data_IF_889287896025
#
_entry.id   IF_889287896025
#
_cell.length_a   1.000
_cell.length_b   1.000
_cell.length_c   1.000
_cell.angle_alpha   90.00
_cell.angle_beta   90.00
_cell.angle_gamma   90.00
#
_symmetry.space_group_name_H-M   'P 1'
#
loop_
_entity.id
_entity.type
_entity.pdbx_description
1 polymer ?
#
# COMPACT_ATOMS: atom_id res chain seq x y z
N UNK A 1 -66.95 2.17 13.31
CA UNK A 1 -65.50 3.38 12.85
C UNK A 1 -64.60 2.29 13.08
N UNK A 2 -63.58 2.24 11.82
CA UNK A 2 -62.34 1.66 11.72
C UNK A 2 -61.57 2.44 11.63
N UNK A 3 -60.65 2.66 12.29
CA UNK A 3 -59.33 3.44 11.80
C UNK A 3 -58.03 2.28 11.43
N UNK A 4 -58.08 3.21 10.51
CA UNK A 4 -56.73 2.94 9.80
C UNK A 4 -55.31 3.55 9.24
N UNK A 5 -54.58 2.81 10.66
CA UNK A 5 -53.03 3.12 11.16
C UNK A 5 -51.85 3.07 9.57
N UNK A 6 -52.14 3.92 9.44
CA UNK A 6 -50.90 4.33 8.01
C UNK A 6 -49.71 3.97 8.63
N UNK A 7 -48.84 2.90 8.47
CA UNK A 7 -47.81 2.85 9.12
C UNK A 7 -46.93 3.52 7.84
N UNK A 8 -45.95 4.66 8.29
CA UNK A 8 -44.96 5.74 7.01
C UNK A 8 -43.99 4.57 7.24
N UNK A 9 -43.42 3.95 6.01
CA UNK A 9 -42.18 3.29 5.86
C UNK A 9 -41.32 4.47 6.01
N UNK A 10 -40.42 4.72 6.41
CA UNK A 10 -39.11 5.84 5.95
C UNK A 10 -37.62 4.87 5.56
N UNK A 11 -37.79 5.19 4.34
CA UNK A 11 -36.75 4.21 3.87
C UNK A 11 -35.53 5.51 3.82
N UNK A 12 -34.60 4.75 5.05
CA UNK A 12 -33.17 6.06 5.09
C UNK A 12 -32.13 5.35 4.34
N UNK A 13 -32.36 5.94 2.84
CA UNK A 13 -31.23 5.46 2.26
C UNK A 13 -30.22 6.13 2.75
N UNK A 14 -29.26 5.13 3.51
CA UNK A 14 -27.69 5.01 4.26
C UNK A 14 -26.90 5.78 2.51
N UNK A 15 -26.58 6.98 2.60
CA UNK A 15 -25.54 7.12 1.39
C UNK A 15 -23.93 6.89 2.32
N UNK A 16 -23.44 5.96 1.82
CA UNK A 16 -22.20 5.21 2.29
C UNK A 16 -21.13 6.64 1.27
N UNK A 17 -20.63 7.63 2.49
CA UNK A 17 -19.93 8.20 2.04
C UNK A 17 -18.64 7.63 1.61
N UNK A 18 -18.14 7.68 0.22
CA UNK A 18 -16.77 6.96 0.01
C UNK A 18 -15.35 7.78 0.85
N UNK A 19 -14.71 6.88 1.85
CA UNK A 19 -13.90 7.72 2.45
C UNK A 19 -12.73 8.37 1.35
N UNK A 20 -12.66 9.49 0.93
CA UNK A 20 -11.48 10.21 0.55
C UNK A 20 -10.29 9.71 1.41
N UNK A 21 -9.19 9.47 0.35
CA UNK A 21 -8.10 9.12 0.90
C UNK A 21 -7.39 10.43 0.76
N UNK A 22 -6.20 10.31 2.17
CA UNK A 22 -5.61 11.31 2.55
C UNK A 22 -4.06 11.07 1.83
N UNK A 23 -3.79 10.24 1.36
CA UNK A 23 -2.36 9.73 0.82
C UNK A 23 -2.88 8.92 -0.42
N UNK A 24 -2.05 8.95 -1.12
CA UNK A 24 -1.83 8.03 -2.30
C UNK A 24 -0.63 7.04 -2.15
N UNK A 25 -0.74 5.82 -2.06
CA UNK A 25 0.21 4.60 -2.05
C UNK A 25 0.76 4.18 -3.92
N UNK A 26 2.66 3.88 -4.30
CA UNK A 26 2.72 3.71 -5.21
C UNK A 26 4.00 2.80 -5.17
N UNK A 27 3.47 1.91 -5.88
CA UNK A 27 4.23 0.46 -5.61
C UNK A 27 4.90 0.67 -7.53
N UNK A 28 6.48 0.72 -6.95
CA UNK A 28 7.43 0.64 -8.33
C UNK A 28 7.92 -1.15 -8.19
N UNK A 29 7.21 -1.75 -8.76
CA UNK A 29 7.03 -2.97 -9.11
C UNK A 29 8.51 -3.64 -10.03
N UNK A 30 9.03 -4.69 -9.87
CA UNK A 30 10.36 -4.85 -10.66
C UNK A 30 9.76 -4.93 -11.79
N UNK A 31 10.39 -5.05 -13.04
CA UNK A 31 10.31 -5.12 -14.47
C UNK A 31 11.27 -6.54 -14.77
N UNK A 32 10.81 -7.49 -14.94
CA UNK A 32 11.88 -8.48 -15.59
C UNK A 32 12.42 -8.33 -16.85
N UNK A 33 11.02 -7.55 -17.67
CA UNK A 33 11.32 -7.30 -19.09
C UNK A 33 12.06 -5.97 -19.34
N UNK A 34 12.59 -5.69 -18.93
CA UNK A 34 12.72 -3.79 -18.65
C UNK A 34 14.11 -4.01 -19.60
N UNK A 35 14.35 -3.25 -20.58
CA UNK A 35 15.33 -2.72 -21.55
C UNK A 35 16.91 -3.01 -21.05
N UNK A 36 17.66 -3.97 -21.31
CA UNK A 36 18.74 -3.62 -21.32
C UNK A 36 19.53 -2.43 -22.09
N UNK A 37 19.88 -1.74 -20.94
CA UNK A 37 20.74 -0.55 -21.46
C UNK A 37 21.96 -0.27 -20.68
N UNK A 38 23.09 0.23 -21.48
CA UNK A 38 24.28 0.40 -20.83
C UNK A 38 24.78 0.90 -19.71
N UNK A 39 25.28 0.19 -18.69
CA UNK A 39 25.29 0.92 -17.43
C UNK A 39 25.50 2.10 -16.55
N UNK A 40 26.28 2.80 -17.67
CA UNK A 40 26.35 4.45 -17.31
C UNK A 40 24.91 4.88 -17.37
N UNK A 41 24.26 5.11 -18.41
CA UNK A 41 22.61 5.02 -18.64
C UNK A 41 21.90 4.86 -17.08
N UNK A 42 22.30 3.71 -16.94
CA UNK A 42 21.39 2.79 -16.23
C UNK A 42 21.84 4.51 -14.47
N UNK A 43 22.86 4.52 -14.58
CA UNK A 43 23.14 5.13 -13.64
C UNK A 43 22.72 6.24 -13.54
N UNK A 44 23.14 7.30 -14.44
CA UNK A 44 22.23 8.36 -15.03
C UNK A 44 20.79 8.67 -14.87
N UNK A 45 19.88 7.63 -14.86
CA UNK A 45 18.58 7.59 -15.16
C UNK A 45 18.22 7.49 -13.31
N UNK A 46 19.35 6.41 -12.90
CA UNK A 46 18.85 6.40 -10.81
C UNK A 46 19.28 7.76 -10.44
N UNK A 47 20.65 8.25 -10.90
CA UNK A 47 20.78 9.51 -10.54
C UNK A 47 19.54 10.67 -10.29
N UNK A 48 18.70 10.75 -11.68
CA UNK A 48 17.79 11.76 -11.87
C UNK A 48 16.67 11.54 -11.31
N UNK A 49 16.65 9.69 -10.98
CA UNK A 49 15.04 9.37 -10.12
C UNK A 49 15.54 10.14 -8.38
N UNK A 50 16.78 9.69 -7.85
CA UNK A 50 16.88 10.26 -6.74
C UNK A 50 16.95 11.61 -6.32
N UNK A 51 17.18 12.67 -7.88
CA UNK A 51 16.66 14.15 -7.36
C UNK A 51 15.47 14.36 -7.72
N UNK A 52 14.68 14.11 -8.62
CA UNK A 52 13.52 13.70 -8.63
C UNK A 52 12.53 13.69 -7.68
N UNK A 53 13.02 12.26 -6.61
CA UNK A 53 12.50 11.30 -4.94
C UNK A 53 12.71 13.17 -4.20
N UNK A 54 13.98 13.61 -4.01
CA UNK A 54 14.29 15.01 -3.29
C UNK A 54 13.74 16.00 -3.63
N UNK A 55 13.21 16.65 -5.20
CA UNK A 55 12.64 17.64 -5.46
C UNK A 55 10.94 17.68 -5.01
N UNK A 56 10.45 16.45 -5.27
CA UNK A 56 9.28 16.03 -4.72
C UNK A 56 9.07 15.96 -3.16
N UNK A 57 9.70 15.60 -2.40
CA UNK A 57 9.81 15.61 -1.02
C UNK A 57 10.09 16.91 -0.20
N UNK A 58 10.68 18.03 -1.09
CA UNK A 58 11.53 19.30 -0.49
C UNK A 58 9.57 19.92 -0.80
N UNK A 59 9.00 19.78 -1.83
CA UNK A 59 7.51 20.22 -2.59
C UNK A 59 6.49 19.81 -1.59
N UNK A 60 6.86 18.95 -0.39
CA UNK A 60 5.72 18.32 0.38
C UNK A 60 4.96 17.66 0.08
N UNK A 61 4.96 17.16 -1.56
CA UNK A 61 4.63 15.86 -2.50
C UNK A 61 4.78 14.31 -1.88
N UNK A 62 6.04 14.17 -1.89
CA UNK A 62 6.04 12.87 -1.29
C UNK A 62 7.28 12.78 -0.05
N UNK A 63 5.88 11.85 0.70
CA UNK A 63 5.66 12.12 2.31
C UNK A 63 7.12 10.78 2.83
N UNK A 64 7.11 9.56 1.63
CA UNK A 64 8.08 8.61 2.07
C UNK A 64 8.43 7.96 1.25
N UNK A 65 9.82 7.36 1.23
CA UNK A 65 9.99 6.60 -0.15
C UNK A 65 11.04 5.61 0.38
N UNK A 66 11.07 4.27 -0.15
CA UNK A 66 11.52 3.16 0.31
C UNK A 66 11.83 2.29 -0.61
N UNK A 67 13.35 1.81 -1.08
CA UNK A 67 13.41 0.27 -1.82
C UNK A 67 13.13 -0.64 -1.22
N UNK A 68 12.37 -1.85 -1.93
CA UNK A 68 12.46 -3.34 -1.64
C UNK A 68 14.00 -4.01 -2.19
N UNK A 69 14.43 -4.92 -0.50
CA UNK A 69 15.43 -5.85 -1.10
C UNK A 69 15.25 -6.66 -2.18
N UNK A 70 16.09 -6.33 -3.42
CA UNK A 70 16.15 -7.29 -4.58
C UNK A 70 15.33 -6.88 -5.76
N UNK A 71 14.74 -4.91 -5.06
CA UNK A 71 14.30 -3.78 -6.37
C UNK A 71 12.88 -3.85 -6.67
N UNK A 72 12.93 -2.27 -7.17
CA UNK A 72 11.30 -1.86 -6.80
C UNK A 72 11.96 -1.33 -5.55
N UNK A 73 10.47 -0.75 -5.08
CA UNK A 73 10.22 -0.26 -3.89
C UNK A 73 8.56 0.58 -3.71
N UNK A 74 8.45 1.70 -3.23
CA UNK A 74 7.61 2.53 -2.72
C UNK A 74 7.27 3.89 -2.58
N UNK A 75 6.50 4.68 -3.17
CA UNK A 75 6.44 5.85 -2.64
C UNK A 75 4.98 5.99 -1.84
N UNK A 76 4.80 6.98 -0.89
CA UNK A 76 3.93 7.61 -0.62
C UNK A 76 3.55 9.07 -0.65
N UNK A 77 2.46 9.33 -1.48
CA UNK A 77 2.36 11.09 -1.69
C UNK A 77 1.11 11.15 -0.86
N UNK A 78 1.44 12.72 -0.36
CA UNK A 78 0.18 12.91 0.11
C UNK A 78 -0.65 13.98 -1.20
N UNK A 79 -1.36 13.20 -1.64
CA UNK A 79 -2.59 13.67 -2.25
C UNK A 79 -3.75 12.48 -2.28
N UNK A 80 -5.09 13.22 -2.42
CA UNK A 80 -6.74 12.32 -2.55
C UNK A 80 -6.71 11.83 -4.11
N UNK A 81 -5.44 12.77 -4.83
CA UNK A 81 -5.97 11.74 -6.07
C UNK A 81 -5.08 11.38 -6.52
N UNK A 82 -5.62 10.43 -7.72
CA UNK A 82 -4.51 9.41 -8.05
C UNK A 82 -3.42 9.73 -9.27
N UNK A 83 -4.88 10.73 -10.09
CA UNK A 83 -4.63 10.85 -11.66
C UNK A 83 -3.50 12.40 -11.17
N UNK A 84 -3.79 13.09 -10.24
CA UNK A 84 -2.50 14.21 -9.65
C UNK A 84 -0.78 13.18 -9.31
N UNK A 85 -1.40 12.38 -8.97
CA UNK A 85 0.35 11.18 -8.23
C UNK A 85 0.75 10.85 -9.55
N UNK A 86 -0.38 10.29 -10.41
CA UNK A 86 0.49 10.01 -12.43
C UNK A 86 0.62 11.53 -12.89
N UNK A 87 0.52 12.19 -12.49
CA UNK A 87 0.91 13.82 -13.34
C UNK A 87 2.40 13.78 -12.72
N UNK A 88 2.76 13.97 -11.16
CA UNK A 88 3.42 13.70 -10.66
C UNK A 88 4.81 13.09 -11.18
N UNK A 89 4.45 11.55 -11.02
CA UNK A 89 5.34 10.36 -11.68
C UNK A 89 5.82 11.19 -13.14
N UNK A 90 5.35 11.56 -13.94
CA UNK A 90 6.02 11.67 -15.19
C UNK A 90 7.02 12.36 -15.31
N UNK A 91 7.30 12.93 -14.19
CA UNK A 91 8.64 13.47 -14.09
C UNK A 91 10.02 12.87 -13.83
N UNK A 92 9.29 11.74 -13.02
CA UNK A 92 10.54 10.66 -12.25
C UNK A 92 11.54 9.66 -13.69
N UNK A 93 12.32 10.07 -14.10
CA UNK A 93 13.54 9.53 -15.32
C UNK A 93 13.31 7.79 -15.19
N UNK A 94 13.39 7.23 -13.72
CA UNK A 94 12.71 5.84 -13.81
C UNK A 94 11.72 5.40 -14.70
N UNK A 95 10.47 6.12 -14.09
CA UNK A 95 9.50 5.76 -14.62
C UNK A 95 9.66 5.95 -15.89
N UNK A 96 9.63 7.37 -16.71
CA UNK A 96 10.07 7.17 -18.11
C UNK A 96 10.69 6.66 -18.78
N UNK A 97 12.08 5.74 -18.09
CA UNK A 97 12.31 4.85 -18.52
C UNK A 97 11.81 3.72 -18.72
N UNK A 98 10.99 3.76 -18.27
CA UNK A 98 10.24 2.49 -17.84
C UNK A 98 10.67 1.27 -17.19
N UNK A 99 11.45 1.65 -16.27
CA UNK A 99 11.90 0.31 -15.13
C UNK A 99 11.71 -0.25 -14.42
N UNK A 100 10.02 0.16 -14.15
CA UNK A 100 9.21 -0.33 -13.47
C UNK A 100 7.89 -1.02 -13.88
N UNK A 101 7.08 -1.86 -13.25
CA UNK A 101 5.61 -1.82 -13.46
C UNK A 101 4.97 -1.15 -12.31
N UNK A 102 4.35 0.13 -12.58
CA UNK A 102 3.94 1.42 -11.84
C UNK A 102 2.77 1.00 -11.05
N UNK A 103 1.87 0.59 -10.35
CA UNK A 103 0.68 0.85 -9.59
C UNK A 103 0.61 1.77 -8.65
N UNK A 104 -0.52 2.62 -8.93
CA UNK A 104 -0.81 4.04 -8.01
C UNK A 104 -2.19 3.81 -7.51
N UNK A 105 -2.34 3.38 -6.10
CA UNK A 105 -3.70 3.23 -5.50
C UNK A 105 -3.71 3.81 -4.18
N UNK A 106 -4.84 4.06 -4.17
CA UNK A 106 -5.38 5.15 -2.61
C UNK A 106 -5.11 4.35 -1.36
N UNK A 107 -4.32 5.01 -0.35
CA UNK A 107 -4.51 4.42 0.80
C UNK A 107 -5.02 4.79 2.21
N UNK A 108 -5.31 3.42 2.44
CA UNK A 108 -6.55 3.87 3.95
C UNK A 108 -5.60 3.48 4.96
N UNK A 109 -4.71 3.69 5.78
CA UNK A 109 -4.30 3.41 6.91
C UNK A 109 -5.14 3.02 8.19
N UNK A 110 -5.19 1.61 8.71
CA UNK A 110 -5.63 1.08 10.03
C UNK A 110 -5.32 1.25 11.33
N UNK A 111 -3.72 1.07 11.00
CA UNK A 111 -2.77 0.93 11.71
C UNK A 111 -1.45 1.53 11.37
N UNK A 112 -0.80 2.44 12.64
CA UNK A 112 0.11 3.71 12.21
C UNK A 112 -0.52 4.62 11.13
N UNK A 113 0.25 5.91 10.96
CA UNK A 113 -0.03 6.85 10.06
C UNK A 113 1.30 6.89 9.46
N UNK A 114 1.16 7.96 7.98
CA UNK A 114 2.25 7.99 7.18
C UNK A 114 2.59 9.68 7.88
N UNK A 115 4.10 10.08 7.47
CA UNK A 115 5.00 10.83 8.06
C UNK A 115 6.20 11.25 7.48
N UNK A 116 6.25 12.81 7.58
CA UNK A 116 7.50 12.93 7.03
C UNK A 116 8.23 13.10 7.88
N UNK A 117 9.46 12.26 7.69
CA UNK A 117 10.80 11.50 8.47
C UNK A 117 11.52 12.74 8.35
N UNK A 118 12.35 13.27 9.42
CA UNK A 118 13.15 14.23 9.59
C UNK A 118 14.76 13.94 9.40
N UNK A 119 15.39 15.23 8.96
CA UNK A 119 16.64 14.60 8.08
C UNK A 119 17.63 15.24 10.04
N UNK A 120 18.97 14.69 10.50
CA UNK A 120 19.05 13.36 9.27
C UNK A 120 18.42 11.91 9.60
N UNK A 121 18.12 11.49 8.39
CA UNK A 121 17.39 10.10 8.01
C UNK A 121 18.44 9.11 8.46
N UNK A 122 17.60 8.70 9.50
CA UNK A 122 17.91 6.95 10.04
C UNK A 122 17.13 5.71 9.54
N UNK A 123 18.26 5.58 8.65
CA UNK A 123 17.38 4.21 8.24
C UNK A 123 17.29 2.69 8.80
N UNK A 124 16.22 2.22 8.57
CA UNK A 124 15.92 0.84 8.75
C UNK A 124 15.14 0.21 8.00
N UNK A 125 15.64 -1.33 8.56
CA UNK A 125 14.68 -2.39 7.25
C UNK A 125 13.43 -3.02 8.11
N UNK A 126 11.93 -3.23 7.44
CA UNK A 126 11.11 -3.92 7.73
C UNK A 126 10.92 -4.84 7.47
N UNK A 127 10.07 -6.07 7.58
CA UNK A 127 9.58 -7.04 6.83
C UNK A 127 8.24 -6.38 6.43
N UNK A 128 8.23 -6.26 5.01
CA UNK A 128 6.47 -5.49 4.09
C UNK A 128 5.93 -7.24 3.49
N UNK A 129 5.11 -7.09 3.70
CA UNK A 129 3.73 -7.94 3.87
C UNK A 129 2.66 -7.32 2.54
N UNK A 130 3.13 -7.80 1.70
CA UNK A 130 1.61 -7.59 0.40
C UNK A 130 0.51 -8.20 0.62
N UNK A 131 -0.65 -8.47 0.47
CA UNK A 131 -1.73 -9.28 0.27
C UNK A 131 -2.48 -8.96 -1.02
N UNK A 132 -2.08 -9.80 -1.74
CA UNK A 132 -2.86 -9.20 -3.28
C UNK A 132 -3.85 -10.26 -3.71
N UNK A 133 -5.01 -10.17 -4.35
CA UNK A 133 -5.72 -10.86 -4.94
C UNK A 133 -5.38 -12.01 -5.81
N UNK A 134 -5.54 -13.25 -5.66
CA UNK A 134 -5.18 -13.99 -6.35
C UNK A 134 -6.38 -14.44 -7.72
N UNK A 135 -5.77 -13.72 -8.82
CA UNK A 135 -6.55 -13.73 -10.38
C UNK A 135 -7.66 -14.84 -10.84
N UNK A 136 -6.69 -15.93 -10.42
CA UNK A 136 -7.22 -17.40 -10.97
C UNK A 136 -8.77 -17.86 -10.49
N UNK A 137 -9.18 -17.44 -8.92
CA UNK A 137 -10.21 -17.65 -8.26
C UNK A 137 -11.09 -16.32 -8.36
N UNK A 138 -12.80 -16.71 -7.80
CA UNK A 138 -13.22 -16.15 -7.94
C UNK A 138 -13.13 -14.60 -7.85
N UNK A 139 -14.20 -13.68 -8.40
CA UNK A 139 -13.66 -12.03 -7.64
C UNK A 139 -13.70 -12.25 -6.23
N UNK A 140 -12.37 -11.54 -5.82
CA UNK A 140 -12.48 -11.25 -3.74
C UNK A 140 -13.84 -10.35 -3.78
N UNK A 141 -14.58 -9.39 -4.03
CA UNK A 141 -15.38 -9.33 -3.84
C UNK A 141 -16.74 -9.86 -3.27
N UNK A 142 -16.76 -11.56 -4.44
CA UNK A 142 -17.49 -12.71 -4.18
C UNK A 142 -17.71 -13.25 -2.50
N UNK A 143 -16.26 -12.93 -1.97
CA UNK A 143 -15.71 -13.59 -1.03
C UNK A 143 -15.75 -12.36 0.63
N UNK A 144 -16.89 -11.82 0.76
CA UNK A 144 -16.78 -11.07 2.14
C UNK A 144 -16.67 -11.34 3.08
N UNK A 145 -16.92 -12.41 3.49
CA UNK A 145 -16.43 -13.00 5.41
C UNK A 145 -14.90 -13.81 5.05
N UNK A 146 -14.52 -14.42 3.68
CA UNK A 146 -13.20 -14.46 4.02
C UNK A 146 -12.05 -13.13 4.24
N UNK A 147 -12.48 -12.26 3.42
CA UNK A 147 -11.77 -10.82 3.57
C UNK A 147 -12.06 -10.67 5.24
N UNK A 148 -13.32 -10.61 5.56
CA UNK A 148 -13.53 -10.13 7.24
C UNK A 148 -12.37 -11.74 7.88
N UNK A 149 -12.41 -12.67 7.70
CA UNK A 149 -11.80 -13.52 8.24
C UNK A 149 -10.16 -13.04 8.58
N UNK A 150 -9.83 -12.51 7.10
CA UNK A 150 -8.30 -12.07 7.03
C UNK A 150 -7.89 -10.99 7.82
N UNK A 151 -8.89 -9.96 7.84
CA UNK A 151 -8.93 -8.50 8.62
C UNK A 151 -8.86 -8.97 10.07
N UNK A 152 -9.63 -10.19 10.53
CA UNK A 152 -9.94 -10.44 12.17
C UNK A 152 -8.42 -11.08 12.58
N UNK A 153 -7.76 -11.79 11.78
CA UNK A 153 -6.33 -12.08 11.93
C UNK A 153 -5.44 -11.93 11.82
N UNK A 154 -5.12 -10.27 10.83
CA UNK A 154 -3.91 -9.61 11.50
C UNK A 154 -4.97 -8.77 12.90
N UNK A 155 -6.16 -8.52 12.70
CA UNK A 155 -6.09 -7.92 14.25
C UNK A 155 -5.43 -8.58 15.40
N UNK A 156 -5.55 -10.15 15.61
CA UNK A 156 -5.38 -10.70 16.40
C UNK A 156 -3.62 -10.97 16.32
N UNK A 157 -2.82 -10.70 15.36
CA UNK A 157 -1.70 -11.04 15.14
C UNK A 157 -0.50 -9.75 15.50
N UNK A 158 -1.90 -8.45 15.43
CA UNK A 158 -1.28 -7.06 15.88
C UNK A 158 -0.93 -6.95 17.53
N UNK A 159 -1.41 -8.06 17.97
CA UNK A 159 -1.64 -8.19 19.66
C UNK A 159 -0.20 -8.63 19.92
N UNK A 160 0.30 -9.86 18.95
CA UNK A 160 1.98 -10.60 18.97
C UNK A 160 3.29 -10.33 18.38
N UNK A 161 2.70 -8.75 17.29
CA UNK A 161 4.41 -8.54 16.48
C UNK A 161 4.05 -7.14 16.86
N UNK A 162 5.17 -6.15 16.64
CA UNK A 162 5.71 -5.31 16.27
C UNK A 162 5.12 -4.39 15.13
N UNK A 163 3.45 -4.63 15.05
CA UNK A 163 3.26 -3.35 13.63
C UNK A 163 3.74 -2.40 13.67
N UNK A 164 3.88 -1.83 12.35
CA UNK A 164 4.52 -0.67 12.36
C UNK A 164 3.28 0.19 11.37
N UNK A 165 2.67 -0.55 10.32
CA UNK A 165 1.45 -0.29 10.02
C UNK A 165 0.98 -1.09 9.06
N UNK A 166 -0.58 -1.03 8.78
CA UNK A 166 -1.55 -1.60 8.79
C UNK A 166 -2.42 -1.04 7.73
N UNK A 167 -2.23 -1.07 6.12
CA UNK A 167 -3.54 -0.63 5.38
C UNK A 167 -4.24 -1.05 4.63
N UNK A 168 -4.87 -1.02 3.85
CA UNK A 168 -5.90 -1.46 2.58
C UNK A 168 -6.06 -0.02 1.45
N UNK A 169 -6.13 -0.77 0.06
CA UNK A 169 -5.84 -0.07 -1.04
C UNK A 169 -7.47 -0.26 -1.32
N UNK A 170 -8.34 -0.10 -1.03
CA UNK A 170 -9.39 -0.37 -1.27
C UNK A 170 -10.44 -1.83 -1.08
N UNK A 171 -11.38 -1.89 -1.61
CA UNK A 171 -12.53 -3.10 -1.41
C UNK A 171 -11.96 -4.20 -2.23
N UNK A 172 -10.87 -4.26 -2.70
CA UNK A 172 -10.28 -4.96 -4.01
C UNK A 172 -9.38 -5.69 -3.18
N UNK A 173 -8.28 -5.27 -2.74
CA UNK A 173 -7.14 -5.89 -2.55
C UNK A 173 -7.17 -6.44 -0.76
N UNK A 174 -6.21 -7.09 -0.28
CA UNK A 174 -6.11 -7.14 0.96
C UNK A 174 -5.24 -6.54 1.79
N UNK A 175 -4.31 -5.55 1.07
CA UNK A 175 -3.77 -4.19 1.97
C UNK A 175 -2.42 -4.92 2.20
N UNK A 176 -1.88 -4.06 3.00
CA UNK A 176 -0.65 -4.41 3.32
C UNK A 176 -0.70 -4.76 4.87
N UNK A 177 0.63 -5.27 5.47
CA UNK A 177 0.80 -5.15 6.99
C UNK A 177 2.99 -5.36 6.89
N UNK A 178 2.85 -4.25 7.70
CA UNK A 178 4.30 -3.74 7.68
C UNK A 178 5.02 -4.13 9.63
N UNK A 179 5.77 -4.92 9.74
CA UNK A 179 6.30 -5.33 11.27
C UNK A 179 7.79 -4.98 11.35
N UNK A 180 8.30 -4.61 12.58
CA UNK A 180 9.55 -4.19 12.98
C UNK A 180 9.87 -5.84 13.39
N UNK A 181 11.13 -6.54 12.92
CA UNK A 181 11.05 -8.07 13.12
C UNK A 181 10.50 -9.00 11.99
N UNK A 182 10.61 -10.16 12.02
CA UNK A 182 9.81 -11.07 10.90
C UNK A 182 8.90 -11.75 11.59
N UNK A 183 7.44 -12.14 10.39
CA UNK A 183 6.87 -13.32 10.84
C UNK A 183 6.90 -14.29 9.76
N UNK A 184 7.16 -15.82 10.52
CA UNK A 184 7.67 -16.44 9.72
C UNK A 184 6.15 -17.43 8.35
N UNK A 185 6.87 -17.50 7.60
CA UNK A 185 6.03 -18.03 6.30
C UNK A 185 4.69 -18.96 7.00
N UNK A 186 4.95 -19.57 7.46
CA UNK A 186 3.49 -20.84 8.15
C UNK A 186 2.96 -19.94 8.94
N UNK A 187 3.16 -18.69 9.80
CA UNK A 187 1.94 -17.81 10.33
C UNK A 187 1.15 -17.19 9.17
N UNK A 188 2.09 -16.38 8.07
CA UNK A 188 1.41 -15.72 7.08
C UNK A 188 0.74 -17.29 6.26
N UNK A 189 0.79 -18.37 6.20
CA UNK A 189 0.04 -19.15 5.27
C UNK A 189 -0.90 -19.49 6.42
N UNK A 190 -1.27 -19.64 7.58
CA UNK A 190 -2.49 -19.66 8.23
C UNK A 190 -3.31 -18.96 8.43
N UNK A 191 -3.26 -17.41 7.86
CA UNK A 191 -4.35 -16.15 7.31
C UNK A 191 -4.99 -17.51 6.69
N UNK A 192 -6.99 -16.84 6.78
CA UNK A 192 -7.77 -18.09 6.00
C UNK A 192 -7.65 -17.48 4.36
N UNK A 193 -7.41 -16.15 4.13
CA UNK A 193 -7.57 -15.52 2.91
C UNK A 193 -6.27 -16.41 1.77
N UNK A 194 -5.46 -16.21 2.58
CA UNK A 194 -4.12 -16.70 1.81
C UNK A 194 -4.13 -18.65 2.33
N UNK A 195 -4.26 -19.38 2.98
CA UNK A 195 -4.83 -20.80 2.94
C UNK A 195 -5.76 -20.77 2.15
N UNK A 196 -6.93 -20.50 2.08
CA UNK A 196 -7.45 -20.62 0.89
C UNK A 196 -7.55 -20.03 -0.04
N UNK A 197 -6.52 -19.86 -0.28
CA UNK A 197 -5.91 -19.10 -1.90
C UNK A 197 -7.06 -18.02 -2.56
N UNK A 198 -7.63 -17.24 -2.11
CA UNK A 198 -7.94 -16.23 -2.21
C UNK A 198 -7.03 -14.40 -2.80
N UNK A 199 -6.12 -15.23 -0.97
CA UNK A 199 -5.31 -13.91 -1.57
C UNK A 199 -3.70 -14.54 -1.51
N UNK A 200 -2.46 -13.78 -2.09
CA UNK A 200 -1.53 -14.46 -1.99
C UNK A 200 -0.87 -12.89 -1.23
N UNK A 201 0.57 -13.76 -0.01
CA UNK A 201 0.95 -12.67 0.54
C UNK A 201 2.83 -13.07 -0.41
N UNK A 202 2.74 -11.80 -0.68
CA UNK A 202 4.16 -10.95 -1.04
C UNK A 202 4.90 -10.44 -0.06
N UNK A 203 5.67 -11.24 0.32
CA UNK A 203 6.55 -10.83 1.45
C UNK A 203 8.08 -9.77 1.27
N UNK A 204 8.56 -8.67 1.48
CA UNK A 204 9.80 -7.95 1.08
C UNK A 204 10.45 -7.55 2.20
N UNK A 205 11.61 -7.18 1.81
CA UNK A 205 12.19 -6.85 3.38
C UNK A 205 12.19 -4.82 2.50
N UNK A 206 11.76 -3.61 3.43
CA UNK A 206 11.80 -2.70 2.90
C UNK A 206 12.85 -1.53 4.05
N UNK A 207 13.25 -1.12 3.70
CA UNK A 207 14.71 -0.11 3.83
C UNK A 207 14.04 1.02 3.73
N UNK A 208 13.74 1.88 4.52
CA UNK A 208 12.78 3.16 4.96
C UNK A 208 13.28 4.26 5.86
N UNK A 209 13.33 5.63 5.85
CA UNK A 209 13.41 6.05 6.84
C UNK A 209 12.47 5.83 8.20
N UNK A 210 13.23 5.76 9.18
CA UNK A 210 12.43 5.64 10.63
C UNK A 210 11.86 6.71 11.06
N UNK A 211 10.04 6.18 11.08
CA UNK A 211 9.30 7.72 11.21
C UNK A 211 8.87 7.81 10.14
N UNK A 212 8.94 6.99 8.99
CA UNK A 212 7.86 7.75 7.48
C UNK A 212 6.75 6.96 8.28
N UNK A 213 6.61 5.95 8.47
CA UNK A 213 5.20 5.34 9.52
C UNK A 213 5.78 5.69 10.88
N UNK A 214 4.23 6.54 11.41
CA UNK A 214 4.79 7.24 12.60
C UNK A 214 3.16 6.72 13.70
N UNK A 215 3.09 6.17 14.92
CA UNK A 215 2.19 6.15 15.83
C UNK A 215 1.37 7.22 15.95
N UNK A 216 0.27 6.91 16.30
CA UNK A 216 -0.96 8.29 16.69
C UNK A 216 -0.35 8.61 18.13
#
# INVERSE_FOLDING_TARGET
MKSLLFFLFMLFWQTTIAQIPDHIFVFLNNKPDKAKIAEEEVKKIMDGHMTNINRLAKEGKLIAAGPFDGGGGIFIFKSSSIDQVREWLTTDPGVQANRWNVEVLPYYPQHGLVCAAQEPYQMVTYQFIRYVPYVAKDNITQQPELLKKHQDYLKVLSGSVSVITQATFGDAEGGIFVVNGEITKEVIENDPAVGQGLLVAEVKKLWIAKGAFCEK
#
